data_IF_221799926648
#
_entry.id   IF_221799926648
#
_cell.length_a   1.000
_cell.length_b   1.000
_cell.length_c   1.000
_cell.angle_alpha   90.00
_cell.angle_beta   90.00
_cell.angle_gamma   90.00
#
_symmetry.space_group_name_H-M   'P 1'
#
loop_
_entity.id
_entity.type
_entity.pdbx_description
1 polymer ?
#
# COMPACT_ATOMS: atom_id res chain seq x y z
N UNK A 1 7.16 10.04 2.28
CA UNK A 1 5.56 9.07 1.19
C UNK A 1 4.87 8.42 2.11
N UNK A 2 3.52 8.46 2.35
CA UNK A 2 2.96 7.61 3.08
C UNK A 2 2.28 6.80 2.35
N UNK A 3 2.10 5.31 3.08
CA UNK A 3 1.29 4.20 2.44
C UNK A 3 1.29 3.66 3.19
N UNK A 4 -0.04 2.99 2.69
CA UNK A 4 -0.85 2.37 3.85
C UNK A 4 -1.35 0.50 3.41
N UNK A 5 -0.24 -0.24 4.61
CA UNK A 5 -0.57 -1.35 4.56
C UNK A 5 -1.58 -2.42 5.75
N UNK A 6 -1.97 -2.79 4.62
CA UNK A 6 -3.25 -3.76 5.30
C UNK A 6 -2.82 -4.97 5.33
N UNK A 7 -3.28 -5.73 6.53
CA UNK A 7 -2.84 -6.93 7.12
C UNK A 7 -4.64 -7.60 7.15
N UNK A 8 -4.89 -8.57 6.70
CA UNK A 8 -5.93 -9.50 6.89
C UNK A 8 -5.37 -10.49 7.52
N UNK A 9 -6.10 -10.97 8.71
CA UNK A 9 -5.97 -12.20 9.43
C UNK A 9 -6.96 -13.23 9.40
N UNK A 10 -7.68 -13.13 8.97
CA UNK A 10 -9.25 -13.48 8.51
C UNK A 10 -10.04 -13.07 9.54
N UNK A 11 -10.09 -11.90 10.34
CA UNK A 11 -11.11 -11.83 11.10
C UNK A 11 -11.40 -10.13 11.49
N UNK A 12 -9.87 -9.77 11.06
CA UNK A 12 -9.65 -8.24 11.05
C UNK A 12 -9.17 -7.57 10.31
N UNK A 13 -9.57 -6.87 9.16
CA UNK A 13 -8.54 -5.99 8.78
C UNK A 13 -7.76 -5.00 9.18
N UNK A 14 -6.45 -4.79 9.46
CA UNK A 14 -5.82 -3.84 10.34
C UNK A 14 -5.26 -2.97 9.15
N UNK A 15 -5.40 -1.49 9.37
CA UNK A 15 -5.05 -0.80 8.37
C UNK A 15 -4.30 0.22 8.74
N UNK A 16 -2.49 0.00 8.53
CA UNK A 16 -1.77 1.09 9.39
C UNK A 16 -1.05 2.07 8.10
N UNK A 17 -1.30 3.44 8.30
CA UNK A 17 -0.61 4.23 7.49
C UNK A 17 0.91 4.38 8.32
N UNK A 18 2.04 4.34 7.42
CA UNK A 18 3.57 4.64 7.52
C UNK A 18 3.89 5.46 6.35
N UNK A 19 5.81 5.88 6.99
CA UNK A 19 6.48 6.22 6.23
C UNK A 19 6.92 5.08 5.20
N UNK A 20 6.96 5.59 4.21
CA UNK A 20 7.32 4.62 3.10
C UNK A 20 8.74 3.99 3.71
N UNK A 21 10.07 4.82 3.73
CA UNK A 21 11.26 4.57 4.19
C UNK A 21 10.90 3.52 5.50
N UNK A 22 10.27 3.18 6.69
CA UNK A 22 9.94 2.85 7.61
C UNK A 22 9.15 1.51 7.26
N UNK A 23 8.91 1.06 5.88
CA UNK A 23 8.16 0.07 5.70
C UNK A 23 9.51 -1.04 4.74
N UNK A 24 10.02 -0.12 3.92
CA UNK A 24 11.15 -0.84 3.42
C UNK A 24 12.20 -1.52 4.27
N UNK A 25 12.27 -0.74 5.20
CA UNK A 25 13.25 -0.98 6.77
C UNK A 25 12.84 -2.49 7.31
N UNK A 26 11.56 -2.44 7.96
CA UNK A 26 10.70 -3.57 7.84
C UNK A 26 10.56 -4.77 7.20
N UNK A 27 10.45 -4.04 5.95
CA UNK A 27 10.48 -5.42 4.43
C UNK A 27 11.99 -5.85 4.82
N UNK A 28 12.73 -5.34 5.06
CA UNK A 28 14.38 -6.47 5.25
C UNK A 28 14.45 -7.47 5.83
N UNK A 29 13.62 -7.63 7.43
CA UNK A 29 13.54 -8.28 8.51
C UNK A 29 12.36 -9.00 8.40
N UNK A 30 11.97 -10.46 8.35
CA UNK A 30 10.63 -11.88 7.69
C UNK A 30 10.35 -11.47 8.94
N UNK A 31 9.13 -10.98 9.35
CA UNK A 31 8.48 -11.19 10.62
C UNK A 31 8.07 -12.61 11.16
N UNK A 32 7.88 -12.74 12.70
CA UNK A 32 7.84 -14.39 13.11
C UNK A 32 6.86 -15.32 12.25
N UNK A 33 5.93 -15.03 11.62
CA UNK A 33 5.27 -15.42 11.08
C UNK A 33 5.57 -15.90 9.73
N UNK A 34 6.44 -15.42 9.07
CA UNK A 34 7.07 -15.80 8.15
C UNK A 34 6.13 -16.03 6.80
N UNK A 35 5.49 -15.25 6.68
CA UNK A 35 4.40 -15.11 5.72
C UNK A 35 4.92 -15.07 4.01
N UNK A 36 5.99 -14.72 3.49
CA UNK A 36 6.69 -14.14 2.53
C UNK A 36 7.36 -15.60 2.22
N UNK A 37 7.67 -16.17 2.91
CA UNK A 37 8.71 -17.83 3.10
C UNK A 37 7.64 -18.77 2.82
N UNK A 38 6.65 -19.03 3.73
CA UNK A 38 6.15 -19.80 3.32
C UNK A 38 4.86 -19.99 2.55
N UNK A 39 4.51 -18.64 1.89
CA UNK A 39 4.05 -18.17 0.23
C UNK A 39 4.81 -19.20 -0.73
N UNK A 40 6.24 -18.58 -0.59
CA UNK A 40 7.21 -19.46 -1.51
C UNK A 40 7.45 -20.35 -1.59
N UNK A 41 7.39 -21.56 -0.54
CA UNK A 41 7.29 -22.52 -0.32
C UNK A 41 6.31 -23.44 -0.80
N UNK A 42 5.18 -23.01 -0.75
CA UNK A 42 3.93 -23.74 -1.32
C UNK A 42 3.70 -23.20 -2.58
N UNK A 43 4.09 -22.40 -3.47
CA UNK A 43 4.10 -21.85 -3.94
C UNK A 43 3.96 -22.43 -5.54
N UNK A 44 5.38 -23.14 -5.67
CA UNK A 44 5.58 -24.48 -6.62
C UNK A 44 4.60 -25.55 -6.78
N UNK A 45 3.95 -26.00 -5.86
CA UNK A 45 2.66 -26.97 -5.71
C UNK A 45 1.37 -26.67 -6.30
N UNK A 46 0.91 -25.15 -6.77
CA UNK A 46 -0.41 -24.75 -6.88
C UNK A 46 -0.43 -24.47 -7.98
N UNK A 47 -1.81 -25.00 -8.60
CA UNK A 47 -1.56 -24.98 -10.22
C UNK A 47 -2.15 -23.39 -10.78
N UNK A 48 -1.96 -22.88 -12.18
CA UNK A 48 -2.54 -22.03 -12.23
C UNK A 48 -4.46 -22.11 -11.95
N UNK A 49 -4.89 -20.75 -11.34
CA UNK A 49 -6.48 -21.06 -10.73
C UNK A 49 -7.05 -21.20 -9.62
N UNK A 50 -5.65 -22.45 -9.37
CA UNK A 50 -6.45 -22.48 -7.30
C UNK A 50 -5.92 -21.25 -6.76
N UNK A 51 -6.87 -21.38 -5.42
CA UNK A 51 -6.85 -20.49 -4.60
C UNK A 51 -5.81 -20.88 -3.72
N UNK A 52 -4.75 -19.97 -3.36
CA UNK A 52 -3.25 -19.77 -2.81
C UNK A 52 -3.82 -19.04 -1.21
N UNK A 53 -4.44 -19.50 -0.34
CA UNK A 53 -4.18 -19.12 1.25
C UNK A 53 -3.24 -18.59 2.01
N UNK A 54 -2.39 -18.22 1.25
CA UNK A 54 -0.83 -17.88 1.91
C UNK A 54 -0.96 -16.38 0.94
N UNK A 55 -1.36 -16.49 -0.13
CA UNK A 55 -1.50 -15.10 -0.54
C UNK A 55 -2.22 -13.82 0.05
N UNK A 56 -3.51 -14.59 0.65
CA UNK A 56 -4.38 -13.76 1.22
C UNK A 56 -3.80 -13.18 2.38
N UNK A 57 -2.71 -13.56 3.17
CA UNK A 57 -2.29 -13.43 4.73
C UNK A 57 -0.87 -12.45 4.43
N UNK A 58 -0.05 -12.39 3.33
CA UNK A 58 0.85 -11.62 2.43
C UNK A 58 0.33 -9.92 2.98
N UNK A 59 0.89 -8.99 3.56
CA UNK A 59 0.45 -7.74 3.94
C UNK A 59 0.45 -6.78 2.44
N UNK A 60 -0.52 -6.65 1.91
CA UNK A 60 -1.20 -5.78 0.85
C UNK A 60 -0.40 -4.08 0.86
N UNK A 61 -0.44 -3.73 -0.22
CA UNK A 61 0.11 -2.38 -0.07
C UNK A 61 -0.60 -1.42 -0.77
N UNK A 62 -1.45 -0.08 -0.12
CA UNK A 62 -2.05 0.40 -0.68
C UNK A 62 -1.31 1.65 -0.98
N UNK A 63 -0.65 2.57 -2.08
CA UNK A 63 0.40 3.34 -2.20
C UNK A 63 -0.65 4.58 -2.08
N UNK A 64 -0.22 5.51 -1.92
CA UNK A 64 -0.80 7.06 -1.56
C UNK A 64 -1.95 6.95 -1.19
N UNK A 65 -2.55 6.57 0.09
CA UNK A 65 -3.86 6.71 0.62
C UNK A 65 -3.63 6.79 1.93
N UNK A 66 -3.72 7.66 3.32
CA UNK A 66 -3.40 7.63 4.27
C UNK A 66 -4.92 7.38 5.32
N UNK A 67 -5.22 6.28 6.01
CA UNK A 67 -6.54 6.35 6.84
C UNK A 67 -6.29 6.79 7.94
N UNK A 68 -7.43 7.56 8.56
CA UNK A 68 -7.31 7.75 10.08
C UNK A 68 -8.87 6.74 10.18
N UNK A 69 -8.74 6.72 11.77
CA UNK A 69 -10.13 6.12 12.67
C UNK A 69 -10.82 7.83 12.85
N UNK A 70 -12.44 8.00 12.14
CA UNK A 70 -12.84 8.75 12.78
C UNK A 70 -14.11 8.39 12.99
N UNK A 71 -14.60 8.61 14.60
CA UNK A 71 -15.71 7.93 14.91
C UNK A 71 -16.28 6.32 14.54
N UNK A 72 -15.24 5.93 15.13
CA UNK A 72 -14.98 4.64 14.76
C UNK A 72 -15.03 3.90 13.47
N UNK A 73 -15.10 4.48 12.37
CA UNK A 73 -15.18 4.21 10.82
C UNK A 73 -13.62 4.46 10.97
N UNK A 74 -12.66 3.49 10.02
CA UNK A 74 -12.17 3.92 9.04
C UNK A 74 -11.92 4.92 7.65
N UNK A 75 -11.71 6.14 7.60
CA UNK A 75 -12.27 7.43 6.59
C UNK A 75 -10.89 7.27 6.28
N UNK A 76 -10.30 7.86 4.68
CA UNK A 76 -9.37 8.13 3.80
C UNK A 76 -9.19 10.16 4.35
N UNK A 77 -7.79 10.24 4.94
CA UNK A 77 -7.57 11.51 5.26
C UNK A 77 -6.91 12.10 4.37
N UNK A 78 -6.05 11.51 3.95
CA UNK A 78 -4.76 11.85 2.85
C UNK A 78 -4.59 11.35 1.71
N UNK A 79 -5.06 11.60 0.03
CA UNK A 79 -4.43 11.10 -0.92
C UNK A 79 -3.25 11.50 -1.51
N UNK A 80 -1.93 10.84 -1.13
CA UNK A 80 -0.13 11.46 -0.83
C UNK A 80 0.16 10.78 -2.38
N UNK A 81 -0.97 10.19 -3.59
CA UNK A 81 -0.61 10.12 -4.29
C UNK A 81 -0.15 10.62 -5.64
N UNK A 82 0.01 10.35 -7.15
CA UNK A 82 0.61 11.03 -8.42
C UNK A 82 -0.82 11.23 -9.14
N UNK A 83 -1.21 12.60 -8.70
CA UNK A 83 -2.17 12.63 -9.83
C UNK A 83 -1.80 13.53 -11.18
N UNK A 84 -2.46 13.15 -12.22
CA UNK A 84 -2.34 13.89 -13.47
C UNK A 84 -2.87 15.12 -12.92
N UNK A 85 -2.74 15.90 -13.25
CA UNK A 85 -2.77 17.40 -13.36
C UNK A 85 -3.14 17.94 -14.90
N UNK A 86 -4.11 17.68 -15.45
CA UNK A 86 -4.78 18.74 -17.27
C UNK A 86 -4.91 19.94 -16.72
N UNK A 87 -4.50 20.93 -17.21
CA UNK A 87 -4.80 22.27 -16.66
C UNK A 87 -5.16 22.28 -18.29
N UNK A 88 -6.50 22.76 -18.94
CA UNK A 88 -6.54 23.30 -20.36
C UNK A 88 -5.64 22.99 -21.49
N UNK A 89 -5.46 21.98 -21.65
CA UNK A 89 -4.61 21.19 -22.45
C UNK A 89 -2.89 21.66 -22.50
N UNK A 90 -2.68 22.60 -21.73
CA UNK A 90 -1.12 23.07 -21.43
C UNK A 90 -0.39 22.35 -20.11
N UNK A 91 0.47 21.80 -20.68
CA UNK A 91 1.48 20.71 -19.34
C UNK A 91 2.70 21.04 -20.44
N UNK A 92 3.32 22.21 -20.17
CA UNK A 92 4.12 22.35 -20.17
C UNK A 92 5.16 22.54 -19.12
N UNK A 93 6.85 22.32 -19.01
CA UNK A 93 7.48 22.00 -17.56
C UNK A 93 7.62 22.90 -16.79
N UNK A 94 7.44 24.23 -17.35
CA UNK A 94 7.84 25.45 -17.05
C UNK A 94 6.34 26.27 -15.81
N UNK A 95 5.31 25.52 -16.83
CA UNK A 95 3.67 26.15 -15.90
C UNK A 95 3.63 25.39 -14.97
N UNK A 96 3.59 23.90 -15.29
CA UNK A 96 3.92 22.59 -13.84
C UNK A 96 5.27 23.12 -13.01
N UNK A 97 6.08 24.06 -12.78
CA UNK A 97 7.30 24.29 -12.10
C UNK A 97 6.65 25.56 -11.23
N UNK A 98 5.91 26.36 -11.58
CA UNK A 98 5.08 28.04 -11.27
C UNK A 98 3.73 27.40 -10.47
N UNK A 99 3.30 26.15 -10.57
CA UNK A 99 2.00 25.85 -9.58
C UNK A 99 2.67 24.98 -8.47
N UNK A 100 3.92 24.77 -8.04
CA UNK A 100 4.45 23.83 -6.97
C UNK A 100 4.90 25.07 -6.12
N UNK A 101 5.23 25.89 -6.51
CA UNK A 101 5.63 26.92 -5.86
C UNK A 101 4.15 28.07 -5.40
N UNK A 102 3.22 28.09 -5.34
CA UNK A 102 2.25 28.09 -4.37
C UNK A 102 1.65 27.73 -3.68
#
# INVERSE_FOLDING_TARGET
MRITQIRDDGRVNTLRTLKIEQLVEQMKVETKAQLVSGMREVLPYIFPGDKNDYVQKVPKLLPAAAFVRKNGVMTMDEYNGVVMLQVNNLSGPMEADEVKER
#
